data_IF_393678264776
#
_entry.id   IF_393678264776
#
_cell.length_a   1.000
_cell.length_b   1.000
_cell.length_c   1.000
_cell.angle_alpha   90.00
_cell.angle_beta   90.00
_cell.angle_gamma   90.00
#
_symmetry.space_group_name_H-M   'P 1'
#
loop_
_entity.id
_entity.type
_entity.pdbx_description
1 polymer ?
#
# COMPACT_ATOMS: atom_id res chain seq x y z
N UNK A 1 -3.25 2.97 -19.64
CA UNK A 1 -4.57 1.70 -19.21
C UNK A 1 -5.28 1.98 -20.43
N UNK A 2 -5.74 3.20 -20.99
CA UNK A 2 -6.82 2.98 -22.48
C UNK A 2 -6.41 2.60 -23.52
N UNK A 3 -5.12 2.96 -23.76
CA UNK A 3 -4.52 2.05 -24.83
C UNK A 3 -4.14 0.58 -25.18
N UNK A 4 -4.52 0.12 -24.11
CA UNK A 4 -4.16 -1.17 -24.12
C UNK A 4 -5.72 -1.97 -24.93
N UNK A 5 -4.98 -2.94 -25.85
CA UNK A 5 -6.11 -3.86 -26.26
C UNK A 5 -5.76 -5.42 -26.16
N UNK A 6 -6.70 -5.65 -25.41
CA UNK A 6 -6.92 -6.83 -24.85
C UNK A 6 -7.33 -8.15 -26.38
N UNK A 7 -6.62 -9.30 -26.99
CA UNK A 7 -7.63 -9.85 -27.83
C UNK A 7 -9.16 -10.42 -27.09
N UNK A 8 -9.93 -10.45 -28.38
CA UNK A 8 -10.99 -10.74 -28.28
C UNK A 8 -10.78 -11.97 -28.23
N UNK A 9 -12.59 -12.39 -27.47
CA UNK A 9 -13.09 -13.92 -28.00
C UNK A 9 -11.61 -15.06 -26.34
N UNK A 10 -10.89 -14.20 -26.02
CA UNK A 10 -10.33 -15.23 -25.11
C UNK A 10 -10.70 -15.19 -23.32
N UNK A 11 -11.70 -15.69 -23.02
CA UNK A 11 -11.75 -15.21 -21.69
C UNK A 11 -11.17 -16.32 -20.20
N UNK A 12 -9.78 -16.26 -20.59
CA UNK A 12 -8.41 -16.73 -20.08
C UNK A 12 -7.59 -15.60 -19.86
N UNK A 13 -7.49 -14.29 -20.37
CA UNK A 13 -6.71 -13.24 -20.69
C UNK A 13 -7.09 -12.71 -19.11
N UNK A 14 -5.84 -12.04 -18.15
CA UNK A 14 -5.88 -11.54 -17.43
C UNK A 14 -4.92 -10.31 -17.15
N UNK A 15 -5.31 -9.04 -17.25
CA UNK A 15 -4.48 -7.69 -17.51
C UNK A 15 -3.39 -7.47 -16.16
N UNK A 16 -2.63 -7.70 -16.25
CA UNK A 16 -0.97 -7.09 -14.97
C UNK A 16 -0.63 -6.08 -14.68
N UNK A 17 -1.03 -5.36 -13.97
CA UNK A 17 -0.58 -4.22 -13.17
C UNK A 17 0.60 -3.47 -12.24
N UNK A 18 1.23 -3.15 -12.05
CA UNK A 18 2.29 -2.89 -11.56
C UNK A 18 2.22 -1.11 -11.08
N UNK A 19 1.47 -1.50 -9.44
CA UNK A 19 1.38 0.05 -9.13
C UNK A 19 1.68 0.31 -7.78
N UNK A 20 2.93 0.89 -7.45
CA UNK A 20 3.34 1.77 -6.43
C UNK A 20 2.69 3.00 -6.08
N UNK A 21 1.60 3.36 -5.53
CA UNK A 21 0.33 4.39 -5.15
C UNK A 21 0.47 4.66 -3.74
N UNK A 22 0.43 5.68 -3.02
CA UNK A 22 0.87 7.36 -4.07
C UNK A 22 1.91 7.05 -4.24
N UNK A 23 3.23 7.49 -5.67
CA UNK A 23 4.27 6.97 -5.58
C UNK A 23 5.16 7.50 -4.57
N UNK A 24 4.92 8.95 -4.54
CA UNK A 24 5.82 9.50 -2.98
C UNK A 24 6.13 9.03 -1.82
N UNK A 25 4.61 8.35 -1.50
CA UNK A 25 4.97 7.40 -0.30
C UNK A 25 5.45 6.16 -0.25
N UNK A 26 5.25 5.44 -1.15
CA UNK A 26 5.67 3.92 -1.66
C UNK A 26 6.81 3.49 -2.44
N UNK A 27 7.35 4.53 -3.43
CA UNK A 27 8.41 4.32 -4.06
C UNK A 27 9.69 5.15 -4.11
N UNK A 28 9.26 6.36 -3.87
CA UNK A 28 9.95 7.58 -4.34
C UNK A 28 11.16 7.31 -3.10
N UNK A 29 12.39 7.81 -3.40
CA UNK A 29 13.73 7.66 -2.78
C UNK A 29 13.37 8.85 -1.46
N UNK A 30 13.27 9.80 -1.26
CA UNK A 30 12.54 11.04 -0.78
C UNK A 30 11.84 10.28 0.76
N UNK A 31 12.66 10.29 1.83
CA UNK A 31 12.26 10.20 2.97
C UNK A 31 11.10 11.19 3.80
N UNK A 32 10.63 12.52 3.04
CA UNK A 32 10.06 13.51 3.12
C UNK A 32 8.58 13.06 3.30
N UNK A 33 8.32 11.95 2.29
CA UNK A 33 7.04 11.57 2.60
C UNK A 33 7.00 9.76 3.02
N UNK A 34 7.32 10.24 4.00
CA UNK A 34 7.08 8.57 5.01
C UNK A 34 5.84 8.25 6.27
N UNK A 35 5.30 9.52 5.68
CA UNK A 35 3.90 9.18 6.85
C UNK A 35 2.90 9.23 5.72
N UNK A 36 1.83 8.26 6.12
CA UNK A 36 0.73 8.10 5.42
C UNK A 36 -0.38 7.72 6.80
N UNK A 37 -1.99 7.90 5.94
CA UNK A 37 -2.93 8.07 7.31
C UNK A 37 -3.92 7.40 6.40
N UNK A 38 -5.18 7.25 6.48
CA UNK A 38 -6.20 6.61 5.29
C UNK A 38 -7.83 7.71 5.77
N UNK A 39 -7.70 8.03 7.55
CA UNK A 39 -8.53 9.10 7.76
C UNK A 39 -8.01 10.41 7.82
N UNK A 40 -6.85 10.58 7.22
CA UNK A 40 -6.31 12.05 6.64
C UNK A 40 -6.71 12.27 5.62
N UNK A 41 -7.83 13.55 5.28
CA UNK A 41 -7.89 14.07 3.98
C UNK A 41 -6.85 13.83 2.83
N UNK A 42 -7.51 13.59 1.84
CA UNK A 42 -6.78 13.65 0.53
C UNK A 42 -5.75 12.33 0.50
N UNK A 43 -5.18 11.75 1.34
CA UNK A 43 -4.10 10.31 1.40
C UNK A 43 -4.74 9.28 0.75
N UNK A 44 -6.30 9.15 0.69
CA UNK A 44 -6.76 7.81 -0.06
C UNK A 44 -6.71 8.36 -1.48
N UNK A 45 -6.77 9.03 -2.27
CA UNK A 45 -7.35 9.66 -3.47
C UNK A 45 -6.55 8.77 -4.48
N UNK A 46 -5.00 8.94 -4.62
CA UNK A 46 -4.30 7.82 -5.57
C UNK A 46 -4.89 6.69 -5.83
N UNK A 47 -4.99 5.92 -4.47
CA UNK A 47 -5.56 4.53 -4.59
C UNK A 47 -7.00 4.51 -4.92
N UNK A 48 -7.85 5.08 -4.53
CA UNK A 48 -9.44 5.23 -4.75
C UNK A 48 -10.01 5.65 -5.98
N UNK A 49 -8.45 6.69 -6.70
CA UNK A 49 -8.51 7.03 -8.11
C UNK A 49 -8.00 5.43 -8.90
N UNK A 50 -7.10 4.66 -8.78
CA UNK A 50 -6.17 3.74 -9.07
C UNK A 50 -7.70 2.65 -9.11
N UNK A 51 -8.54 2.10 -8.15
CA UNK A 51 -9.07 1.59 -8.29
C UNK A 51 -10.30 1.65 -8.60
N UNK A 52 -10.76 2.55 -9.05
CA UNK A 52 -11.94 3.06 -9.66
C UNK A 52 -11.84 3.32 -11.21
N UNK A 53 -10.21 3.62 -11.51
CA UNK A 53 -10.09 3.45 -13.12
C UNK A 53 -9.48 1.91 -13.50
N UNK A 54 -9.21 0.94 -12.83
CA UNK A 54 -9.30 -0.57 -12.87
C UNK A 54 -10.57 -1.13 -13.03
N UNK A 55 -11.56 -0.44 -12.33
CA UNK A 55 -13.35 -1.11 -12.18
C UNK A 55 -13.83 -1.08 -13.35
N UNK A 56 -13.58 0.53 -13.77
CA UNK A 56 -14.46 1.27 -14.58
C UNK A 56 -13.73 0.42 -16.26
N UNK A 57 -12.24 -0.03 -16.25
CA UNK A 57 -11.43 -0.02 -17.46
C UNK A 57 -11.84 -1.75 -17.70
N UNK A 58 -11.80 -2.32 -16.66
CA UNK A 58 -11.76 -3.76 -16.58
C UNK A 58 -12.78 -4.61 -15.93
N UNK A 59 -12.80 -4.42 -14.50
CA UNK A 59 -13.56 -5.43 -13.95
C UNK A 59 -15.15 -5.18 -14.34
N UNK A 60 -15.36 -4.48 -14.50
CA UNK A 60 -17.08 -3.58 -14.30
C UNK A 60 -17.32 -4.34 -16.18
N UNK A 61 -16.68 -4.40 -17.08
CA UNK A 61 -16.23 -5.36 -18.02
C UNK A 61 -16.38 -7.07 -18.35
N UNK A 62 -16.16 -7.08 -16.34
CA UNK A 62 -15.65 -8.91 -16.59
C UNK A 62 -14.86 -9.28 -16.97
N UNK A 63 -13.48 -8.18 -17.55
CA UNK A 63 -12.26 -8.50 -17.30
C UNK A 63 -11.02 -8.64 -16.33
N UNK A 64 -10.54 -9.97 -16.36
CA UNK A 64 -9.68 -10.30 -14.61
C UNK A 64 -8.96 -9.23 -14.66
N UNK A 65 -8.20 -8.33 -13.99
CA UNK A 65 -6.89 -7.99 -13.19
C UNK A 65 -6.28 -8.67 -12.06
N UNK A 66 -4.99 -8.59 -12.19
CA UNK A 66 -3.92 -8.73 -11.02
C UNK A 66 -3.43 -7.21 -11.40
N UNK A 67 -3.09 -7.26 -9.86
CA UNK A 67 -1.60 -6.09 -9.56
C UNK A 67 -0.79 -7.07 -8.99
N UNK A 68 0.09 -7.03 -10.23
CA UNK A 68 1.12 -8.26 -10.22
C UNK A 68 2.53 -7.66 -9.72
N UNK A 69 2.90 -6.22 -9.24
CA UNK A 69 3.36 -6.11 -7.60
C UNK A 69 2.82 -4.46 -7.65
N UNK A 70 3.40 -4.34 -6.06
CA UNK A 70 2.96 -3.63 -5.69
C UNK A 70 3.88 -3.12 -4.06
N UNK A 71 3.73 -2.19 -3.32
CA UNK A 71 4.26 -2.25 -2.16
C UNK A 71 4.66 -1.03 -1.81
N UNK A 72 5.34 -0.42 -0.27
CA UNK A 72 6.02 0.60 0.37
C UNK A 72 7.37 0.14 0.62
N UNK A 73 8.31 0.82 0.10
CA UNK A 73 9.83 1.12 0.64
C UNK A 73 9.84 1.22 2.11
N UNK A 74 10.10 1.18 2.85
CA UNK A 74 10.73 1.20 4.49
C UNK A 74 11.67 2.80 4.81
N UNK A 75 11.11 3.42 5.26
CA UNK A 75 11.26 4.88 5.37
C UNK A 75 11.19 4.77 6.91
N UNK A 76 11.55 4.08 7.55
CA UNK A 76 11.40 3.59 9.55
C UNK A 76 9.92 3.99 9.73
N UNK A 77 9.26 3.56 8.89
CA UNK A 77 7.69 3.75 9.30
C UNK A 77 6.41 2.66 8.94
N UNK A 78 7.01 1.98 10.02
CA UNK A 78 5.89 0.58 9.98
C UNK A 78 4.43 0.45 10.20
N UNK A 79 4.46 1.30 10.84
CA UNK A 79 2.88 1.43 11.36
C UNK A 79 2.13 2.27 10.00
N UNK A 80 2.75 3.11 9.37
CA UNK A 80 2.14 4.08 8.14
C UNK A 80 2.26 3.19 7.04
N UNK A 81 3.27 2.46 7.09
CA UNK A 81 2.99 1.41 5.75
C UNK A 81 1.75 0.34 6.16
N UNK A 82 1.65 -0.52 7.52
CA UNK A 82 0.88 -1.19 7.71
C UNK A 82 -0.33 -0.31 7.41
N UNK A 83 -0.94 0.64 8.25
CA UNK A 83 -2.41 1.53 7.67
C UNK A 83 -2.43 1.60 6.14
N UNK A 84 -1.17 2.11 5.22
CA UNK A 84 -1.63 2.06 4.13
C UNK A 84 -1.96 0.39 2.94
N UNK A 85 -1.06 -0.49 3.55
CA UNK A 85 -1.32 -1.63 2.99
C UNK A 85 -2.53 -2.58 3.07
N UNK A 86 -3.23 -1.95 4.25
CA UNK A 86 -4.48 -2.63 5.30
C UNK A 86 -5.49 -2.19 4.06
N UNK A 87 -5.38 -0.41 3.78
CA UNK A 87 -6.20 0.11 2.80
C UNK A 87 -6.13 0.00 1.38
N UNK A 88 -4.61 -0.22 1.07
CA UNK A 88 -4.71 -0.40 -0.07
C UNK A 88 -5.56 -2.09 -0.41
N UNK A 89 -4.90 -2.95 0.44
CA UNK A 89 -5.69 -4.77 -0.35
C UNK A 89 -7.02 -4.36 -0.20
N UNK A 90 -7.74 -3.33 0.61
CA UNK A 90 -9.19 -3.59 0.82
C UNK A 90 -9.78 -3.13 -0.07
N UNK A 91 -9.11 -2.15 -0.05
CA UNK A 91 -9.80 -1.08 -1.29
C UNK A 91 -10.02 -1.66 -2.76
N UNK A 92 -8.56 -2.61 -2.77
CA UNK A 92 -8.45 -3.83 -4.50
C UNK A 92 -9.48 -4.71 -4.40
N UNK A 93 -9.46 -5.37 -3.04
CA UNK A 93 -10.79 -6.52 -2.42
C UNK A 93 -12.35 -5.76 -3.02
N UNK A 94 -12.58 -5.22 -2.88
CA UNK A 94 -13.84 -4.22 -3.26
C UNK A 94 -14.27 -4.70 -4.57
N UNK A 95 -13.29 -4.60 -5.30
CA UNK A 95 -13.09 -4.74 -6.61
C UNK A 95 -12.90 -5.99 -7.40
N UNK A 96 -12.42 -7.02 -6.55
CA UNK A 96 -11.74 -8.32 -7.15
C UNK A 96 -10.43 -8.47 -7.35
N UNK A 97 -9.77 -7.43 -7.11
CA UNK A 97 -8.51 -7.25 -7.89
C UNK A 97 -7.41 -7.98 -6.56
N UNK A 98 -6.85 -9.11 -6.84
CA UNK A 98 -5.66 -9.51 -6.12
C UNK A 98 -4.69 -8.62 -6.32
N UNK A 99 -3.51 -8.62 -5.38
CA UNK A 99 -1.96 -7.45 -5.16
C UNK A 99 -1.27 -8.71 -4.73
N UNK A 100 0.10 -8.68 -5.69
CA UNK A 100 0.81 -9.21 -5.23
C UNK A 100 2.37 -8.18 -4.54
N UNK A 101 2.77 -8.40 -3.30
CA UNK A 101 3.85 -7.59 -2.95
C UNK A 101 4.94 -7.85 -3.22
N UNK A 102 5.59 -6.61 -3.74
CA UNK A 102 7.30 -7.15 -4.30
C UNK A 102 8.04 -7.38 -2.75
N UNK A 103 8.96 -8.53 -2.75
CA UNK A 103 9.99 -9.05 -1.62
C UNK A 103 10.51 -8.69 -2.60
N UNK A 104 11.93 -7.70 -2.20
CA UNK A 104 13.31 -7.42 -2.95
C UNK A 104 14.43 -8.35 -1.50
N UNK A 105 13.82 -8.81 -0.45
CA UNK A 105 14.81 -9.12 0.84
C UNK A 105 16.36 -8.23 1.61
N UNK A 106 15.62 -7.07 0.78
CA UNK A 106 16.25 -6.09 0.98
C UNK A 106 16.31 -4.93 2.62
N UNK A 107 16.29 -5.01 3.49
CA UNK A 107 16.23 -4.17 4.69
C UNK A 107 16.72 -2.80 5.14
N UNK A 108 17.87 -2.70 4.79
CA UNK A 108 18.87 -2.36 4.88
C UNK A 108 19.82 -1.74 3.79
N UNK A 109 20.34 -0.21 3.94
CA UNK A 109 21.18 0.36 2.95
C UNK A 109 19.82 1.71 2.13
N UNK A 110 20.58 2.59 1.06
CA UNK A 110 19.62 3.52 0.25
C UNK A 110 19.10 2.95 -0.84
N UNK A 111 18.92 2.22 -0.73
CA UNK A 111 17.76 1.80 -2.01
C UNK A 111 16.51 1.38 -1.38
N UNK A 112 15.58 0.48 -2.53
CA UNK A 112 14.33 0.19 -2.55
C UNK A 112 14.32 -0.94 -1.43
N UNK A 113 13.93 -0.53 -0.51
CA UNK A 113 13.84 -1.79 1.22
C UNK A 113 12.23 -2.05 1.40
N UNK A 114 12.12 -3.21 0.25
CA UNK A 114 11.24 -3.81 0.04
C UNK A 114 10.89 -4.79 0.78
N UNK A 115 11.97 -5.59 1.75
CA UNK A 115 11.68 -6.82 2.44
C UNK A 115 11.03 -6.83 3.41
N UNK A 116 10.21 -7.82 3.14
CA UNK A 116 9.34 -8.27 4.77
C UNK A 116 9.42 -9.41 5.04
N UNK A 117 9.70 -10.65 4.23
CA UNK A 117 10.32 -11.61 4.80
C UNK A 117 11.90 -12.37 4.79
N UNK A 118 12.47 -12.23 6.06
CA UNK A 118 14.19 -12.23 6.21
C UNK A 118 14.15 -13.70 5.51
N UNK A 119 14.62 -14.15 4.51
CA UNK A 119 14.57 -15.52 3.73
C UNK A 119 16.20 -15.92 4.68
N UNK A 120 16.94 -15.42 5.15
CA UNK A 120 18.09 -15.91 6.42
C UNK A 120 17.72 -16.74 7.94
N UNK A 121 16.57 -15.79 8.04
CA UNK A 121 16.38 -16.34 9.16
C UNK A 121 14.90 -17.02 9.77
N UNK A 122 14.17 -17.21 8.64
CA UNK A 122 13.06 -17.34 8.17
C UNK A 122 12.05 -16.71 8.71
N UNK A 123 12.18 -15.44 9.08
CA UNK A 123 11.22 -14.29 9.88
C UNK A 123 10.64 -13.16 9.33
N UNK A 124 9.37 -13.01 9.87
CA UNK A 124 8.51 -11.81 9.48
C UNK A 124 9.92 -10.23 10.02
N UNK A 125 10.43 -9.61 9.30
CA UNK A 125 10.86 -8.31 10.13
C UNK A 125 9.83 -7.15 10.47
N UNK A 126 8.61 -7.25 9.35
CA UNK A 126 7.89 -6.08 9.43
C UNK A 126 6.49 -6.53 9.89
N UNK A 127 6.14 -7.47 11.10
CA UNK A 127 4.99 -8.80 10.99
C UNK A 127 3.76 -7.38 10.88
N UNK A 128 3.70 -6.43 11.55
CA UNK A 128 2.38 -5.29 11.37
C UNK A 128 1.67 -5.01 9.54
N UNK A 129 2.88 -5.29 8.77
CA UNK A 129 2.56 -5.10 7.70
C UNK A 129 2.09 -6.33 6.92
N UNK A 130 3.06 -7.44 6.96
CA UNK A 130 2.66 -8.72 6.97
C UNK A 130 1.05 -9.20 7.47
N UNK A 131 1.41 -8.85 8.54
CA UNK A 131 -0.69 -9.14 9.06
C UNK A 131 -1.80 -8.08 8.75
N UNK A 132 -1.51 -6.92 8.19
CA UNK A 132 -2.02 -5.87 7.60
C UNK A 132 -2.70 -6.48 6.04
N UNK A 133 -1.44 -6.88 5.46
CA UNK A 133 -1.46 -7.87 4.04
C UNK A 133 -3.04 -8.66 4.26
N UNK A 134 -2.47 -9.84 4.85
CA UNK A 134 -3.65 -10.87 5.45
C UNK A 134 -4.86 -10.72 5.40
N UNK A 135 -4.78 -9.79 6.70
CA UNK A 135 -6.29 -9.65 7.40
C UNK A 135 -6.86 -8.81 6.04
N UNK A 136 -6.22 -8.01 5.66
CA UNK A 136 -7.33 -6.87 4.38
C UNK A 136 -7.27 -8.20 2.97
N UNK A 137 -6.97 -8.75 3.06
CA UNK A 137 -7.11 -9.94 1.92
C UNK A 137 -7.97 -11.34 2.39
N UNK A 138 -8.50 -11.51 3.57
CA UNK A 138 -9.37 -12.31 4.22
C UNK A 138 -10.77 -11.53 4.14
N UNK A 139 -10.75 -10.14 4.08
CA UNK A 139 -11.56 -9.12 4.33
C UNK A 139 -12.09 -8.77 5.51
N UNK A 140 -11.06 -8.67 6.67
CA UNK A 140 -10.90 -7.98 7.67
C UNK A 140 -10.72 -6.89 7.78
N UNK A 141 -10.67 -6.14 8.47
CA UNK A 141 -10.31 -4.80 8.92
C UNK A 141 -9.96 -4.46 10.34
N UNK A 142 -9.53 -5.49 11.11
CA UNK A 142 -8.71 -5.29 12.20
C UNK A 142 -7.70 -5.82 12.17
N UNK A 143 -6.35 -5.49 12.67
CA UNK A 143 -5.00 -6.06 12.76
C UNK A 143 -4.52 -5.95 14.24
N UNK A 144 -4.02 -7.08 14.97
CA UNK A 144 -3.22 -6.64 15.86
C UNK A 144 -2.59 -6.32 16.31
N UNK A 145 -2.36 -5.01 17.16
CA UNK A 145 -1.15 -4.20 17.51
C UNK A 145 -0.76 -3.01 16.32
N UNK A 146 -1.79 -3.20 15.39
CA UNK A 146 -1.83 -1.65 14.48
C UNK A 146 -3.17 -1.01 15.35
N UNK A 147 -3.09 0.54 15.37
CA UNK A 147 -4.16 0.92 15.46
C UNK A 147 -4.99 1.71 15.42
N UNK A 148 -5.83 2.31 15.31
CA UNK A 148 -7.23 2.55 14.29
C UNK A 148 -6.43 4.15 13.84
N UNK A 149 -7.11 4.51 12.59
CA UNK A 149 -6.60 5.28 11.58
C UNK A 149 -6.67 6.76 12.24
N UNK A 150 -7.77 6.95 13.17
CA UNK A 150 -8.11 8.04 14.22
C UNK A 150 -7.04 7.95 15.34
N UNK A 151 -6.53 6.87 15.74
CA UNK A 151 -5.33 7.23 17.03
C UNK A 151 -3.88 7.61 15.73
N UNK A 152 -3.38 6.79 14.75
CA UNK A 152 -2.51 7.24 14.17
C UNK A 152 -2.26 8.56 13.90
N UNK A 153 -3.56 9.19 13.56
CA UNK A 153 -3.81 10.64 13.07
C UNK A 153 -3.51 11.68 13.99
N UNK A 154 -4.07 11.16 15.32
CA UNK A 154 -3.86 11.79 16.82
C UNK A 154 -2.59 12.05 17.23
N UNK A 155 -1.57 11.29 17.19
CA UNK A 155 -0.08 10.88 17.04
C UNK A 155 0.41 11.76 15.79
N UNK A 156 0.17 11.61 14.60
CA UNK A 156 0.85 12.55 13.98
C UNK A 156 0.52 13.72 13.79
N UNK A 157 -0.48 14.38 14.66
CA UNK A 157 -0.80 16.20 14.86
C UNK A 157 0.11 16.20 16.13
N UNK A 158 0.51 15.40 17.01
CA UNK A 158 1.05 15.82 18.72
C UNK A 158 2.34 15.88 17.57
N UNK A 159 2.82 14.96 16.64
CA UNK A 159 4.21 14.80 16.32
C UNK A 159 4.83 16.69 15.71
N UNK A 160 3.86 16.80 14.80
CA UNK A 160 3.84 18.22 13.55
C UNK A 160 3.72 19.62 15.24
N UNK A 161 2.90 19.18 15.74
CA UNK A 161 2.74 20.24 17.18
C UNK A 161 4.07 19.97 17.46
N UNK A 162 4.78 19.29 18.11
CA UNK A 162 6.13 19.42 18.70
C UNK A 162 7.02 20.23 17.79
N UNK A 163 7.43 19.03 16.64
CA UNK A 163 8.37 19.66 15.73
C UNK A 163 8.05 21.66 15.61
N UNK A 164 6.76 22.05 15.25
CA UNK A 164 6.86 23.61 15.16
C UNK A 164 7.28 24.25 16.70
N UNK A 165 7.14 23.89 17.76
CA UNK A 165 7.73 24.48 18.76
C UNK A 165 9.14 24.49 18.82
N UNK A 166 9.84 23.01 18.61
CA UNK A 166 11.31 22.59 18.47
C UNK A 166 12.06 23.93 17.68
N UNK A 167 11.45 24.23 16.67
CA UNK A 167 11.98 25.16 15.60
C UNK A 167 11.80 26.74 15.33
N UNK A 168 11.29 26.92 17.04
CA UNK A 168 10.48 28.42 17.25
C UNK A 168 12.02 28.60 18.60
N UNK A 169 12.90 27.75 18.71
CA UNK A 169 13.87 27.82 19.61
C UNK A 169 15.31 27.77 19.18
#
# INVERSE_FOLDING_TARGET
>A
LKALKIPENDDKLIVSVHAYTPYNFALADSKKSNKWVACKEGFTNDIDYLANMLKTLFTDKGQAVIIGEFGARSKDNEKYRAEWAKYYVTKMKTIGVPCVWWDNGAFIGSGELFGLFDRRNLEWRYPLVKDALISASNGEYTVDGLKSDTAILDELKKDIAQSKNSSAE
#
